data_IF_426002904234
#
_entry.id   IF_426002904234
#
_cell.length_a   1.000
_cell.length_b   1.000
_cell.length_c   1.000
_cell.angle_alpha   90.00
_cell.angle_beta   90.00
_cell.angle_gamma   90.00
#
_symmetry.space_group_name_H-M   'P 1'
#
loop_
_entity.id
_entity.type
_entity.pdbx_description
1 polymer ?
#
# COMPACT_ATOMS: atom_id res chain seq x y z
N UNK A 1 -21.69 30.24 23.26
CA UNK A 1 -21.62 28.76 23.31
C UNK A 1 -21.46 28.30 21.98
N UNK A 2 -20.23 27.37 21.36
CA UNK A 2 -20.45 27.19 20.06
C UNK A 2 -21.40 25.67 20.18
N UNK A 3 -22.40 25.45 20.12
CA UNK A 3 -23.05 24.28 20.11
C UNK A 3 -22.01 23.11 18.73
N UNK A 4 -21.26 22.17 19.77
CA UNK A 4 -20.03 21.53 19.32
C UNK A 4 -20.54 20.41 18.77
N UNK A 5 -20.81 20.27 17.31
CA UNK A 5 -21.82 19.19 16.56
C UNK A 5 -20.65 18.30 16.22
N UNK A 6 -21.01 16.92 17.14
CA UNK A 6 -20.33 15.89 17.54
C UNK A 6 -20.09 15.14 16.47
N UNK A 7 -20.02 15.81 15.14
CA UNK A 7 -19.49 15.12 14.39
C UNK A 7 -19.04 15.53 13.39
N UNK A 8 -18.41 16.55 13.73
CA UNK A 8 -17.20 17.33 13.22
C UNK A 8 -16.31 16.84 12.71
N UNK A 9 -15.55 16.93 11.42
CA UNK A 9 -14.17 15.37 11.54
C UNK A 9 -13.22 16.68 11.58
N UNK A 10 -12.23 16.08 12.37
CA UNK A 10 -10.70 16.53 12.51
C UNK A 10 -10.14 16.78 11.71
N UNK A 11 -9.45 18.42 11.83
CA UNK A 11 -8.22 17.89 10.39
C UNK A 11 -6.79 17.76 11.05
N UNK A 12 -6.03 16.77 10.08
CA UNK A 12 -5.46 16.44 10.41
C UNK A 12 -3.34 16.76 10.74
N UNK A 13 -3.80 17.89 11.16
CA UNK A 13 -2.85 19.25 11.95
C UNK A 13 -1.87 18.37 12.58
N UNK A 14 -1.99 17.78 13.89
CA UNK A 14 -1.08 16.87 14.27
C UNK A 14 -0.03 16.28 13.68
N UNK A 15 -0.68 15.55 12.97
CA UNK A 15 0.24 14.28 12.04
C UNK A 15 0.66 15.01 10.97
N UNK A 16 0.11 15.62 10.28
CA UNK A 16 1.44 16.40 10.32
C UNK A 16 2.68 17.34 10.60
N UNK A 17 1.94 18.13 11.59
CA UNK A 17 3.27 18.92 12.92
C UNK A 17 4.38 17.25 13.17
N UNK A 18 3.75 16.57 13.26
CA UNK A 18 4.53 15.06 14.09
C UNK A 18 5.38 14.35 12.70
N UNK A 19 5.18 14.99 11.57
CA UNK A 19 5.77 14.16 10.25
C UNK A 19 7.16 15.45 10.28
N UNK A 20 6.70 17.01 10.12
CA UNK A 20 7.24 18.05 10.16
C UNK A 20 8.47 18.42 11.34
N UNK A 21 8.10 17.71 12.48
CA UNK A 21 9.16 17.85 13.02
C UNK A 21 10.30 16.47 13.18
N UNK A 22 9.76 15.40 12.80
CA UNK A 22 10.36 14.35 12.32
C UNK A 22 11.49 14.28 11.54
N UNK A 23 11.05 15.02 10.42
CA UNK A 23 12.21 15.64 9.39
C UNK A 23 12.60 16.52 9.63
N UNK A 24 12.43 17.26 10.50
CA UNK A 24 13.07 18.15 10.85
C UNK A 24 14.65 17.76 11.91
N UNK A 25 14.24 16.53 12.51
CA UNK A 25 15.29 15.72 13.20
C UNK A 25 15.83 15.05 12.45
N UNK A 26 15.72 14.36 11.72
CA UNK A 26 16.45 13.65 10.65
C UNK A 26 17.18 14.60 9.75
N UNK A 27 16.88 15.65 9.30
CA UNK A 27 17.70 17.05 8.49
C UNK A 27 18.68 17.24 9.49
N UNK A 28 18.53 17.57 10.63
CA UNK A 28 19.29 17.88 11.93
C UNK A 28 20.30 16.89 11.58
N UNK A 29 20.42 15.72 11.93
CA UNK A 29 20.84 14.44 12.30
C UNK A 29 21.96 14.25 10.64
N UNK A 30 21.54 14.64 9.50
CA UNK A 30 21.76 14.48 8.22
C UNK A 30 23.15 15.56 8.25
N UNK A 31 22.57 17.03 8.70
CA UNK A 31 23.32 18.31 8.54
C UNK A 31 24.73 17.66 9.59
N UNK A 32 24.50 17.21 10.52
CA UNK A 32 25.84 16.52 11.50
C UNK A 32 26.48 16.20 10.91
N UNK A 33 25.98 14.87 10.65
CA UNK A 33 26.77 13.81 9.56
C UNK A 33 27.25 14.16 8.08
N UNK A 34 27.29 15.11 8.04
CA UNK A 34 27.59 15.67 6.48
C UNK A 34 28.69 15.48 5.60
N UNK A 35 30.12 15.34 6.60
CA UNK A 35 31.04 15.10 5.91
C UNK A 35 31.11 13.34 5.87
N UNK A 36 30.44 12.31 6.95
CA UNK A 36 30.52 11.39 6.95
C UNK A 36 29.45 10.94 5.77
N UNK A 37 28.12 11.48 5.36
CA UNK A 37 27.28 11.31 4.24
C UNK A 37 27.76 12.10 3.15
N UNK A 38 28.73 12.45 2.60
CA UNK A 38 29.76 13.34 1.41
C UNK A 38 30.30 11.70 1.18
N UNK A 39 31.11 11.39 2.08
CA UNK A 39 31.98 10.10 1.46
C UNK A 39 31.15 9.66 1.22
N UNK A 40 30.38 9.04 2.18
CA UNK A 40 29.36 7.68 1.91
C UNK A 40 28.42 7.74 0.33
N UNK A 41 28.19 9.06 0.05
CA UNK A 41 27.59 8.99 -1.14
C UNK A 41 28.03 9.23 -2.14
N UNK A 42 29.32 9.59 -2.66
CA UNK A 42 30.63 9.58 -3.71
C UNK A 42 31.19 7.98 -3.44
N UNK A 43 30.89 7.14 -2.90
CA UNK A 43 31.28 5.79 -2.75
C UNK A 43 30.62 5.15 -4.00
N UNK A 44 29.37 5.11 -3.82
CA UNK A 44 28.26 4.55 -5.40
C UNK A 44 27.23 6.03 -5.77
N UNK A 45 27.75 6.89 -6.32
CA UNK A 45 26.60 8.12 -6.40
C UNK A 45 25.50 7.38 -7.52
N UNK A 46 25.49 6.60 -8.80
CA UNK A 46 24.48 6.45 -9.06
C UNK A 46 23.59 5.47 -8.07
N UNK A 47 23.82 4.63 -7.26
CA UNK A 47 22.57 3.69 -6.33
C UNK A 47 22.65 4.92 -5.27
N UNK A 48 23.27 5.54 -4.71
CA UNK A 48 22.92 6.13 -3.59
C UNK A 48 22.32 7.78 -3.91
N UNK A 49 22.28 7.97 -5.19
CA UNK A 49 21.32 8.88 -5.68
C UNK A 49 20.05 8.65 -6.28
N UNK A 50 19.79 7.31 -6.70
CA UNK A 50 18.90 6.56 -6.54
C UNK A 50 17.86 6.75 -5.10
N UNK A 51 18.67 6.21 -4.02
CA UNK A 51 18.31 5.87 -3.06
C UNK A 51 17.40 7.43 -2.16
N UNK A 52 18.51 8.16 -2.44
CA UNK A 52 18.23 9.52 -2.06
C UNK A 52 16.98 10.25 -3.12
N UNK A 53 16.62 9.92 -4.37
CA UNK A 53 15.75 10.05 -5.33
C UNK A 53 14.05 9.27 -4.58
N UNK A 54 14.65 8.26 -4.72
CA UNK A 54 13.23 7.80 -3.83
C UNK A 54 12.72 7.88 -2.26
N UNK A 55 14.05 8.11 -1.79
CA UNK A 55 13.51 8.98 -0.11
C UNK A 55 12.47 9.70 -0.29
N UNK A 56 13.51 11.27 -1.33
CA UNK A 56 12.42 12.38 -1.48
C UNK A 56 11.35 11.92 -1.94
N UNK A 57 11.00 11.36 -3.52
CA UNK A 57 9.33 10.80 -3.50
C UNK A 57 8.55 10.35 -2.68
N UNK A 58 9.67 9.17 -1.58
CA UNK A 58 8.25 8.62 -0.70
C UNK A 58 7.59 9.69 0.23
N UNK A 59 8.77 10.38 0.68
CA UNK A 59 8.47 11.74 1.79
C UNK A 59 7.19 12.93 1.08
N UNK A 60 7.37 13.13 -0.03
CA UNK A 60 6.95 13.77 -0.91
C UNK A 60 5.55 13.39 -1.01
N UNK A 61 5.32 12.03 -1.55
CA UNK A 61 4.29 11.13 -1.27
C UNK A 61 3.02 11.00 0.22
N UNK A 62 3.73 11.02 0.90
CA UNK A 62 3.32 10.54 2.38
C UNK A 62 2.58 12.17 3.02
N UNK A 63 3.42 13.37 2.46
CA UNK A 63 3.14 14.76 2.92
C UNK A 63 1.82 14.68 2.22
N UNK A 64 1.68 14.33 0.89
CA UNK A 64 0.84 15.12 -0.67
C UNK A 64 -0.63 13.79 0.30
N UNK A 65 0.26 12.58 0.50
CA UNK A 65 -1.42 11.55 1.00
C UNK A 65 -2.40 12.37 1.94
N UNK A 66 -1.14 13.15 3.51
CA UNK A 66 -2.14 13.71 4.48
C UNK A 66 -2.44 14.90 4.23
N UNK A 67 -1.75 15.64 3.34
CA UNK A 67 -2.46 16.89 2.96
C UNK A 67 -3.40 16.70 2.04
N UNK A 68 -3.87 15.52 1.31
CA UNK A 68 -5.04 15.75 0.33
C UNK A 68 -6.56 15.17 1.70
N UNK A 69 -5.94 14.55 2.79
CA UNK A 69 -7.17 14.39 3.51
C UNK A 69 -7.98 16.27 4.35
N UNK A 70 -7.28 16.85 4.21
CA UNK A 70 -7.63 18.42 4.33
C UNK A 70 -8.70 19.00 3.40
N UNK A 71 -8.49 18.57 2.31
CA UNK A 71 -9.20 19.20 1.17
C UNK A 71 -10.62 18.16 1.41
N UNK A 72 -10.61 16.96 2.00
CA UNK A 72 -11.87 15.63 1.57
C UNK A 72 -12.56 16.39 2.72
N UNK A 73 -12.28 16.37 4.13
CA UNK A 73 -12.53 17.21 5.16
C UNK A 73 -13.13 18.42 4.81
N UNK A 74 -12.55 19.32 4.45
CA UNK A 74 -12.90 20.85 4.08
C UNK A 74 -14.29 20.60 3.20
N UNK A 75 -13.81 19.67 2.09
CA UNK A 75 -15.79 19.33 0.96
C UNK A 75 -16.67 18.72 1.82
N UNK A 76 -16.43 17.86 2.86
CA UNK A 76 -17.75 17.10 3.42
C UNK A 76 -17.93 18.45 4.57
N UNK A 77 -17.47 18.98 4.46
CA UNK A 77 -17.88 20.13 5.81
C UNK A 77 -18.47 21.58 5.00
N UNK A 78 -18.64 21.38 3.58
CA UNK A 78 -19.43 22.17 3.04
C UNK A 78 -18.46 23.69 2.60
N UNK A 79 -17.21 23.57 2.94
CA UNK A 79 -16.38 24.80 3.33
C UNK A 79 -15.45 25.01 1.97
N UNK A 80 -15.54 24.20 1.12
CA UNK A 80 -14.95 23.98 -0.02
C UNK A 80 -15.58 23.59 -1.31
N UNK A 81 -15.57 24.40 -2.44
CA UNK A 81 -16.47 23.83 -3.45
C UNK A 81 -15.38 23.29 -4.78
N UNK A 82 -14.09 22.93 -4.14
CA UNK A 82 -13.46 22.17 -5.33
C UNK A 82 -13.63 20.87 -4.81
N UNK A 83 -14.25 20.35 -6.00
CA UNK A 83 -14.21 18.50 -6.04
C UNK A 83 -13.26 17.90 -5.23
N UNK A 84 -13.47 16.84 -4.67
CA UNK A 84 -12.76 15.64 -3.50
C UNK A 84 -12.17 14.86 -4.64
N UNK A 85 -11.15 14.55 -4.58
CA UNK A 85 -10.00 13.00 -4.90
C UNK A 85 -10.56 11.94 -4.65
N UNK A 86 -10.60 11.75 -3.37
CA UNK A 86 -10.54 10.40 -2.82
C UNK A 86 -12.09 9.99 -2.36
N UNK A 87 -13.35 11.51 -2.11
CA UNK A 87 -14.45 11.30 -2.27
C UNK A 87 -15.18 11.36 -3.39
N UNK A 88 -14.35 11.21 -4.52
CA UNK A 88 -15.30 12.08 -6.01
C UNK A 88 -16.23 10.61 -6.44
N UNK A 89 -16.22 9.33 -6.06
CA UNK A 89 -17.90 8.69 -6.20
C UNK A 89 -18.46 8.64 -5.21
N UNK A 90 -18.09 9.20 -4.11
CA UNK A 90 -18.87 9.78 -2.99
C UNK A 90 -20.01 10.59 -3.17
N UNK A 91 -19.44 11.71 -3.93
CA UNK A 91 -19.99 12.99 -4.12
C UNK A 91 -20.86 12.86 -5.45
N UNK A 92 -20.61 12.38 -6.33
CA UNK A 92 -21.46 11.66 -7.52
C UNK A 92 -22.69 11.57 -6.99
N UNK A 93 -22.71 10.52 -5.89
CA UNK A 93 -24.02 9.64 -5.87
C UNK A 93 -24.61 10.17 -4.73
N UNK A 94 -24.46 11.12 -3.71
CA UNK A 94 -24.67 12.48 -2.78
C UNK A 94 -25.25 13.50 -3.38
N UNK A 95 -24.45 13.73 -4.94
CA UNK A 95 -25.62 14.85 -5.91
C UNK A 95 -26.45 13.91 -6.57
N UNK A 96 -25.91 13.07 -6.80
CA UNK A 96 -27.04 12.25 -7.74
C UNK A 96 -28.68 11.74 -7.20
N UNK A 97 -28.54 11.44 -5.71
CA UNK A 97 -29.67 11.51 -4.98
C UNK A 97 -30.10 12.97 -4.96
N UNK A 98 -29.58 13.70 -3.89
CA UNK A 98 -30.03 15.33 -3.62
C UNK A 98 -30.72 14.94 -2.32
N UNK A 99 -31.89 15.42 -2.32
CA UNK A 99 -32.59 15.87 -0.94
C UNK A 99 -33.01 14.42 0.06
N UNK A 100 -32.55 13.42 -1.18
CA UNK A 100 -33.27 11.97 -0.80
C UNK A 100 -32.41 11.36 0.32
N UNK A 101 -33.17 10.55 1.55
CA UNK A 101 -32.77 10.38 2.92
C UNK A 101 -31.54 8.90 2.49
N UNK A 102 -30.73 8.84 3.58
CA UNK A 102 -29.23 8.34 3.17
C UNK A 102 -29.66 6.43 3.95
N UNK A 103 -29.46 5.42 2.77
CA UNK A 103 -29.99 4.87 3.34
C UNK A 103 -28.71 4.00 3.66
N UNK A 104 -29.17 2.34 5.07
CA UNK A 104 -28.08 1.95 5.34
C UNK A 104 -27.26 1.16 4.24
N UNK A 105 -27.57 0.65 3.02
CA UNK A 105 -26.96 -0.38 1.81
C UNK A 105 -26.22 1.02 1.21
N UNK A 106 -26.78 1.95 0.69
CA UNK A 106 -25.76 2.94 0.25
C UNK A 106 -24.85 3.74 1.18
N UNK A 107 -24.69 4.05 2.41
CA UNK A 107 -23.88 4.57 3.66
C UNK A 107 -22.61 3.32 3.39
N UNK A 108 -22.89 1.90 3.29
CA UNK A 108 -22.28 0.47 3.64
C UNK A 108 -21.52 0.43 2.05
N UNK A 109 -22.08 1.03 0.96
CA UNK A 109 -21.22 0.96 -0.42
C UNK A 109 -20.06 1.64 -0.38
N UNK A 110 -20.38 3.48 -0.22
CA UNK A 110 -19.93 4.69 0.07
C UNK A 110 -18.57 4.38 0.80
N UNK A 111 -18.64 3.55 1.93
CA UNK A 111 -17.18 3.31 3.19
C UNK A 111 -16.46 2.38 2.44
N UNK A 112 -17.23 0.94 1.78
CA UNK A 112 -16.20 0.07 1.46
C UNK A 112 -15.76 0.24 -0.37
N UNK A 113 -16.21 1.37 -0.59
CA UNK A 113 -15.43 2.10 -1.83
C UNK A 113 -14.38 2.85 -1.45
N UNK A 114 -14.00 3.46 -0.55
CA UNK A 114 -13.45 4.26 0.31
C UNK A 114 -12.62 3.59 1.03
N UNK A 115 -12.41 2.73 1.66
CA UNK A 115 -11.83 2.19 2.57
C UNK A 115 -10.87 0.85 0.82
N UNK A 116 -11.79 0.84 0.13
CA UNK A 116 -10.86 0.35 -0.58
C UNK A 116 -9.42 1.54 -1.41
N UNK A 117 -9.93 2.40 -2.09
CA UNK A 117 -8.89 3.56 -2.23
C UNK A 117 -7.78 4.11 -1.28
N UNK A 118 -8.37 3.94 0.28
CA UNK A 118 -7.60 4.47 0.93
C UNK A 118 -6.62 3.16 1.05
N UNK A 119 -6.52 2.10 1.12
CA UNK A 119 -5.78 0.88 0.71
C UNK A 119 -4.97 0.78 -0.30
N UNK A 120 -5.27 1.28 -1.27
CA UNK A 120 -4.75 1.21 -2.69
C UNK A 120 -3.80 2.81 -2.49
N UNK A 121 -4.01 3.44 -1.91
CA UNK A 121 -3.14 4.71 -1.33
C UNK A 121 -2.01 4.06 -0.82
N UNK A 122 -2.09 3.43 0.11
CA UNK A 122 -1.28 3.06 1.22
C UNK A 122 -0.66 1.61 0.65
N UNK A 123 -0.62 0.57 0.11
CA UNK A 123 -0.38 -0.21 -0.98
C UNK A 123 1.17 0.45 -1.66
N UNK A 124 1.26 1.76 -2.32
CA UNK A 124 2.19 1.78 -2.92
C UNK A 124 2.75 2.67 -2.08
N UNK A 125 2.98 3.07 -0.78
CA UNK A 125 3.58 3.42 0.13
C UNK A 125 4.14 2.18 1.00
N UNK A 126 3.75 1.30 1.06
CA UNK A 126 4.55 0.29 1.47
C UNK A 126 5.28 -0.44 1.05
N UNK A 127 4.74 -0.21 -0.73
CA UNK A 127 5.96 -0.43 -1.73
C UNK A 127 7.65 0.06 -2.08
N UNK A 128 7.34 1.79 -1.91
CA UNK A 128 8.26 2.16 -1.74
C UNK A 128 9.65 2.55 -0.73
N UNK A 129 8.82 1.76 0.49
CA UNK A 129 9.42 1.19 1.77
C UNK A 129 10.12 -0.41 1.47
N UNK A 130 9.41 -0.90 1.18
CA UNK A 130 9.97 -2.63 0.90
C UNK A 130 11.46 -2.11 -0.61
N UNK A 131 10.82 -1.13 -1.67
CA UNK A 131 12.09 -0.68 -2.25
C UNK A 131 13.12 -0.44 -1.87
N UNK A 132 13.42 0.35 -0.99
CA UNK A 132 13.71 1.46 0.00
C UNK A 132 14.72 0.36 0.81
N UNK A 133 14.60 -0.78 1.19
CA UNK A 133 15.14 -1.85 1.63
C UNK A 133 15.60 -2.79 0.73
N UNK A 134 14.82 -3.05 -0.45
CA UNK A 134 15.89 -3.52 -1.64
C UNK A 134 16.65 -2.92 -2.21
N UNK A 135 16.55 -1.77 -2.20
CA UNK A 135 17.84 -0.81 -3.30
C UNK A 135 19.06 -0.43 -2.24
N UNK A 136 18.75 -0.61 -0.44
CA UNK A 136 19.86 -0.96 0.18
C UNK A 136 20.76 -2.31 0.05
N UNK A 137 19.73 -3.33 0.00
CA UNK A 137 20.31 -4.46 0.15
C UNK A 137 21.20 -4.72 -1.53
N UNK A 138 20.74 -4.05 -2.09
CA UNK A 138 21.64 -4.23 -4.10
C UNK A 138 22.83 -3.91 -3.95
N UNK A 139 22.92 -2.55 -2.72
CA UNK A 139 24.16 -1.79 -2.36
C UNK A 139 24.94 -3.23 -1.86
N UNK A 140 24.94 -3.77 -1.07
CA UNK A 140 26.07 -4.72 -0.40
C UNK A 140 26.02 -5.84 -2.02
N UNK A 141 24.96 -6.21 -2.57
CA UNK A 141 25.37 -7.00 -4.01
C UNK A 141 26.29 -6.45 -4.62
N UNK A 142 26.42 -5.14 -4.75
CA UNK A 142 27.16 -4.54 -5.76
C UNK A 142 28.63 -4.19 -5.18
N UNK A 143 28.47 -4.00 -3.79
CA UNK A 143 30.28 -4.77 -3.45
C UNK A 143 30.91 -5.79 -3.10
N UNK A 144 29.76 -6.71 -2.91
CA UNK A 144 29.83 -8.35 -3.05
C UNK A 144 31.09 -8.42 -4.21
N UNK A 145 29.86 -7.91 -5.79
CA UNK A 145 30.64 -8.23 -6.96
C UNK A 145 32.18 -7.47 -6.98
N UNK A 146 32.51 -6.14 -6.27
CA UNK A 146 33.28 -5.87 -6.97
C UNK A 146 34.52 -6.25 -5.85
N UNK A 147 34.28 -6.92 -4.52
CA UNK A 147 35.13 -7.97 -3.58
C UNK A 147 35.19 -9.02 -4.78
N UNK A 148 34.41 -9.55 -5.72
CA UNK A 148 35.05 -10.89 -6.11
C UNK A 148 35.67 -10.61 -7.14
N UNK A 149 35.61 -9.87 -7.91
CA UNK A 149 36.12 -9.06 -9.16
C UNK A 149 37.67 -8.60 -9.22
N UNK A 150 37.42 -7.89 -7.73
CA UNK A 150 38.83 -7.68 -6.86
C UNK A 150 40.22 -9.00 -7.15
N UNK A 151 39.57 -10.02 -6.34
CA UNK A 151 40.33 -11.39 -5.71
C UNK A 151 40.06 -11.50 -7.22
N UNK A 152 39.62 -11.95 -8.52
CA UNK A 152 39.96 -12.74 -9.51
C UNK A 152 41.40 -11.76 -9.78
N UNK A 153 41.75 -10.56 -10.14
CA UNK A 153 42.64 -9.67 -10.49
C UNK A 153 43.72 -10.26 -9.91
N UNK A 154 43.50 -10.32 -8.88
CA UNK A 154 45.00 -10.65 -7.84
C UNK A 154 45.25 -12.11 -8.41
N UNK A 155 44.42 -13.07 -8.44
CA UNK A 155 44.73 -14.23 -9.09
C UNK A 155 45.45 -14.55 -10.42
N UNK A 156 44.77 -13.33 -11.22
CA UNK A 156 45.59 -13.59 -12.63
C UNK A 156 47.13 -12.92 -12.40
N UNK A 157 47.05 -11.87 -11.87
CA UNK A 157 48.16 -10.77 -11.73
C UNK A 157 49.64 -12.21 -11.03
N UNK A 158 49.36 -13.43 -9.80
CA UNK A 158 49.79 -14.20 -9.58
C UNK A 158 50.85 -15.10 -10.50
N UNK A 159 49.71 -15.59 -11.35
CA UNK A 159 50.16 -16.19 -12.89
C UNK A 159 51.21 -15.39 -13.34
N UNK A 160 51.66 -14.35 -13.37
CA UNK A 160 52.76 -13.69 -14.76
C UNK A 160 53.91 -13.18 -14.06
N UNK A 161 54.15 -13.06 -12.83
CA UNK A 161 55.41 -12.15 -12.35
C UNK A 161 56.14 -13.20 -11.29
N UNK A 162 57.60 -12.35 -11.58
CA UNK A 162 58.81 -13.74 -11.90
C UNK A 162 60.19 -13.07 -10.02
N UNK A 163 59.40 -12.15 -9.90
CA UNK A 163 59.81 -10.88 -8.58
C UNK A 163 59.23 -11.24 -7.30
N UNK A 164 59.50 -12.12 -6.40
CA UNK A 164 59.21 -12.47 -4.83
C UNK A 164 58.66 -10.47 -4.16
N UNK A 165 59.38 -9.51 -4.61
CA UNK A 165 58.90 -8.17 -4.05
C UNK A 165 57.64 -7.76 -4.83
N UNK A 166 57.39 -8.15 -5.96
CA UNK A 166 56.60 -7.68 -6.64
C UNK A 166 55.07 -8.79 -6.35
N UNK A 167 55.55 -9.55 -6.18
CA UNK A 167 53.97 -10.47 -5.74
C UNK A 167 53.88 -10.23 -4.50
N UNK A 168 54.33 -9.98 -3.19
CA UNK A 168 53.90 -9.69 -2.14
C UNK A 168 53.26 -8.10 -2.10
N UNK A 169 53.33 -7.31 -2.99
CA UNK A 169 52.87 -6.01 -3.19
C UNK A 169 51.54 -5.96 -3.72
N UNK A 170 51.35 -6.86 -4.76
CA UNK A 170 50.35 -7.70 -5.44
C UNK A 170 49.32 -8.11 -4.29
N UNK A 171 49.64 -8.95 -3.72
CA UNK A 171 49.05 -9.98 -2.76
C UNK A 171 48.79 -8.53 -1.47
N UNK A 172 49.66 -7.47 -1.81
CA UNK A 172 48.94 -6.85 -0.27
C UNK A 172 47.84 -6.02 -1.12
N UNK A 173 47.95 -4.69 -2.27
CA UNK A 173 47.42 -4.23 -2.89
C UNK A 173 46.08 -5.18 -3.18
N UNK A 174 46.18 -5.92 -3.60
CA UNK A 174 45.15 -7.22 -3.85
C UNK A 174 43.72 -7.62 -3.05
N UNK A 175 44.42 -7.59 -1.65
CA UNK A 175 43.94 -7.83 -0.55
C UNK A 175 43.15 -6.35 0.13
N UNK A 176 43.72 -5.51 -0.09
CA UNK A 176 42.93 -3.73 0.06
C UNK A 176 42.19 -3.55 -0.44
N UNK A 177 42.01 -3.26 -1.78
CA UNK A 177 41.02 -3.42 -2.68
C UNK A 177 39.01 -4.06 -2.13
N UNK A 178 39.47 -5.40 -1.81
CA UNK A 178 38.15 -6.10 -1.56
C UNK A 178 37.90 -5.40 -0.16
N UNK A 179 38.62 -5.73 0.99
CA UNK A 179 38.31 -4.95 2.23
C UNK A 179 37.86 -3.38 2.11
N UNK A 180 37.95 -2.85 0.89
CA UNK A 180 37.44 -1.46 0.71
C UNK A 180 36.35 -1.43 0.30
N UNK A 181 36.07 -1.82 -0.74
CA UNK A 181 34.76 -2.31 -0.94
C UNK A 181 33.45 -3.18 -0.81
N UNK A 182 34.05 -3.80 0.15
CA UNK A 182 32.85 -4.34 1.52
C UNK A 182 32.62 -3.00 2.56
N UNK A 183 33.24 -2.23 2.97
CA UNK A 183 32.99 -0.92 3.65
C UNK A 183 32.01 0.07 2.90
N UNK A 184 32.04 0.33 1.48
CA UNK A 184 31.69 1.17 0.62
C UNK A 184 30.48 0.49 0.29
N UNK A 185 29.57 -0.62 0.24
CA UNK A 185 28.85 -1.77 -0.08
C UNK A 185 27.82 -1.47 1.73
N UNK A 186 28.10 -1.72 2.13
CA UNK A 186 27.86 -1.81 3.67
C UNK A 186 27.27 -0.13 4.14
N UNK A 187 27.53 1.21 3.48
CA UNK A 187 27.32 2.21 3.54
C UNK A 187 26.19 2.65 2.92
N UNK A 188 26.22 2.02 1.64
CA UNK A 188 24.94 2.24 1.03
C UNK A 188 23.67 1.58 1.38
N UNK A 189 23.99 0.21 2.42
CA UNK A 189 23.15 -0.69 2.44
C UNK A 189 22.27 0.20 4.47
N UNK A 190 23.10 0.97 5.25
CA UNK A 190 23.14 1.54 6.04
C UNK A 190 21.84 2.77 5.49
N UNK A 191 22.43 3.48 4.27
CA UNK A 191 21.11 4.16 3.94
C UNK A 191 19.81 4.01 3.33
N UNK A 192 19.71 2.77 2.87
CA UNK A 192 18.51 2.13 2.17
C UNK A 192 17.93 1.60 3.81
N UNK A 193 18.13 0.94 4.23
CA UNK A 193 17.84 1.31 5.78
C UNK A 193 17.54 2.12 6.66
N UNK A 194 17.91 2.77 7.01
CA UNK A 194 17.65 4.11 7.49
C UNK A 194 16.59 5.07 6.74
N UNK A 195 16.64 5.29 5.64
CA UNK A 195 15.68 5.88 4.51
C UNK A 195 14.13 5.10 4.55
N UNK A 196 14.16 3.74 4.74
CA UNK A 196 13.13 2.40 4.99
C UNK A 196 12.44 2.92 5.90
N UNK A 197 13.00 3.33 7.10
CA UNK A 197 12.54 3.55 8.83
C UNK A 197 11.81 5.08 8.47
N UNK A 198 12.75 5.96 7.92
CA UNK A 198 12.09 7.36 7.65
C UNK A 198 10.59 7.18 7.03
N UNK A 199 10.92 6.23 5.87
CA UNK A 199 9.55 5.91 4.96
C UNK A 199 8.57 5.51 5.76
N UNK A 200 8.66 4.47 6.23
CA UNK A 200 8.03 3.54 7.22
C UNK A 200 7.25 4.25 8.40
N UNK A 201 8.06 5.50 9.22
CA UNK A 201 7.12 6.18 9.93
C UNK A 201 6.20 7.42 9.37
N UNK A 202 6.85 7.54 8.08
CA UNK A 202 5.64 8.82 7.48
C UNK A 202 4.52 7.52 7.34
N UNK A 203 4.52 6.59 6.49
CA UNK A 203 3.21 5.87 5.87
C UNK A 203 2.27 5.51 7.46
N UNK A 204 3.13 5.30 8.44
CA UNK A 204 2.15 4.99 9.83
C UNK A 204 1.70 6.18 10.04
N UNK A 205 2.09 7.37 10.11
CA UNK A 205 1.49 8.56 9.91
C UNK A 205 0.20 9.17 9.38
N UNK A 206 0.49 8.89 8.01
CA UNK A 206 -0.34 8.88 6.97
C UNK A 206 -1.58 7.96 7.13
N UNK A 207 -1.38 6.71 7.85
CA UNK A 207 -2.07 5.75 7.87
C UNK A 207 -2.83 5.60 8.76
N UNK A 208 -2.52 6.26 10.01
CA UNK A 208 -3.16 6.92 10.91
C UNK A 208 -4.51 7.81 10.67
N UNK A 209 -4.11 8.80 9.84
CA UNK A 209 -4.63 10.12 9.34
C UNK A 209 -5.69 9.55 9.02
N UNK A 210 -5.53 8.88 8.25
CA UNK A 210 -6.51 8.24 6.74
C UNK A 210 -7.67 7.44 7.87
N UNK A 211 -7.32 6.22 8.81
CA UNK A 211 -8.16 5.24 9.62
C UNK A 211 -9.31 6.25 10.30
N UNK A 212 -8.20 7.40 11.02
CA UNK A 212 -9.06 8.26 11.56
C UNK A 212 -10.21 9.10 10.65
N UNK A 213 -9.97 9.40 9.60
CA UNK A 213 -10.70 10.40 8.85
C UNK A 213 -12.04 9.01 8.27
N UNK A 214 -11.38 8.18 7.81
CA UNK A 214 -12.75 6.91 7.55
C UNK A 214 -13.55 6.47 9.06
N UNK A 215 -13.03 6.44 10.13
CA UNK A 215 -14.29 6.47 11.68
C UNK A 215 -15.13 7.48 11.84
N UNK A 216 -13.91 9.03 11.60
CA UNK A 216 -14.77 9.90 11.80
C UNK A 216 -15.97 10.35 10.86
N UNK A 217 -15.89 9.99 9.45
CA UNK A 217 -16.66 10.30 8.42
C UNK A 217 -17.82 9.43 8.61
N UNK A 218 -17.55 7.93 9.24
CA UNK A 218 -18.89 7.21 9.35
C UNK A 218 -19.39 7.13 10.43
N UNK A 219 -18.94 7.33 11.43
CA UNK A 219 -19.85 7.83 12.36
C UNK A 219 -20.89 9.37 12.00
N UNK A 220 -20.01 10.04 11.47
CA UNK A 220 -20.66 11.10 10.30
C UNK A 220 -22.19 11.28 9.80
N UNK A 221 -21.75 10.01 8.76
CA UNK A 221 -22.71 8.82 8.03
C UNK A 221 -23.95 8.71 8.51
N UNK A 222 -23.50 7.58 9.43
CA UNK A 222 -24.20 6.87 10.27
C UNK A 222 -24.98 7.94 11.19
N UNK A 223 -24.85 8.86 11.93
CA UNK A 223 -25.79 9.65 12.32
C UNK A 223 -26.67 10.53 11.73
N UNK A 224 -26.39 10.48 10.06
CA UNK A 224 -27.45 10.78 9.28
C UNK A 224 -28.72 10.03 8.72
N UNK A 225 -27.92 8.66 8.76
CA UNK A 225 -29.01 7.50 8.74
C UNK A 225 -29.85 7.06 9.85
N UNK A 226 -29.74 7.35 10.87
CA UNK A 226 -30.02 7.39 12.26
C UNK A 226 -31.27 8.10 12.51
N UNK A 227 -31.30 9.27 11.64
CA UNK A 227 -32.04 10.38 11.73
C UNK A 227 -33.89 9.87 10.65
N UNK A 228 -33.17 8.86 10.83
CA UNK A 228 -35.00 8.11 10.54
C UNK A 228 -35.57 8.13 11.98
N UNK A 229 -36.40 8.77 12.42
CA UNK A 229 -37.49 8.42 13.82
C UNK A 229 -37.55 7.16 13.00
N UNK A 230 -37.45 5.60 14.26
CA UNK A 230 -37.65 5.09 14.36
C UNK A 230 -39.49 5.69 15.28
N UNK A 231 -40.37 6.28 14.37
CA UNK A 231 -41.95 6.78 14.22
C UNK A 231 -42.04 5.48 14.84
N UNK A 232 -42.89 5.46 16.08
CA UNK A 232 -43.53 3.89 16.60
C UNK A 232 -44.78 4.10 15.25
N UNK A 233 -44.53 2.60 14.66
CA UNK A 233 -45.49 2.54 13.81
C UNK A 233 -46.96 2.31 14.67
N UNK A 234 -47.41 3.46 15.20
CA UNK A 234 -49.03 3.44 15.34
C UNK A 234 -49.37 2.74 14.39
N UNK A 235 -49.44 1.59 15.17
CA UNK A 235 -49.59 0.23 13.83
C UNK A 235 -50.34 0.54 12.35
N UNK A 236 -49.67 1.12 11.52
CA UNK A 236 -49.97 1.11 10.57
C UNK A 236 -49.93 0.33 9.05
N UNK A 237 -51.14 -0.19 8.81
CA UNK A 237 -51.12 -1.57 7.92
C UNK A 237 -50.24 -1.18 6.96
N UNK A 238 -49.77 -0.27 6.32
CA UNK A 238 -48.39 -0.47 5.24
C UNK A 238 -47.00 -0.57 6.00
N UNK A 239 -46.86 -0.71 7.56
CA UNK A 239 -45.90 -0.86 8.13
C UNK A 239 -45.06 -2.39 7.83
N UNK A 240 -46.66 -3.32 8.64
CA UNK A 240 -46.81 -4.97 8.25
C UNK A 240 -46.92 -5.23 6.46
N UNK A 241 -47.43 -4.17 5.66
CA UNK A 241 -47.26 -4.34 4.28
C UNK A 241 -46.22 -4.25 3.66
N UNK A 242 -45.30 -3.56 4.46
CA UNK A 242 -43.62 -3.29 3.61
C UNK A 242 -42.31 -4.36 4.54
N UNK A 243 -42.93 -4.62 5.83
CA UNK A 243 -42.40 -5.70 6.21
C UNK A 243 -42.09 -7.10 5.58
N UNK A 244 -44.03 -7.46 5.03
CA UNK A 244 -44.67 -8.69 4.11
C UNK A 244 -43.82 -8.70 2.90
N UNK A 245 -43.49 -8.04 2.32
CA UNK A 245 -42.79 -7.16 1.17
C UNK A 245 -41.21 -7.62 1.24
N UNK A 246 -40.77 -7.02 2.36
CA UNK A 246 -39.26 -7.04 2.17
C UNK A 246 -39.13 -8.63 2.74
N UNK A 247 -39.97 -9.61 3.88
CA UNK A 247 -39.90 -11.23 4.01
C UNK A 247 -40.01 -11.90 2.30
N UNK A 248 -41.23 -11.14 1.73
CA UNK A 248 -41.52 -11.66 0.67
C UNK A 248 -40.17 -11.54 -0.43
N UNK A 249 -39.77 -10.69 -0.54
CA UNK A 249 -38.53 -10.49 -1.75
C UNK A 249 -37.86 -10.86 -1.25
N UNK A 250 -36.98 -11.32 0.10
CA UNK A 250 -35.70 -11.92 1.16
C UNK A 250 -35.85 -13.70 0.55
N UNK A 251 -37.20 -13.82 0.54
CA UNK A 251 -37.64 -15.17 0.27
C UNK A 251 -37.18 -15.63 -1.23
N UNK A 252 -38.11 -14.86 -1.83
CA UNK A 252 -37.69 -14.74 -3.47
C UNK A 252 -36.16 -15.01 -3.91
N UNK A 253 -35.40 -13.81 -2.90
CA UNK A 253 -34.25 -14.16 -3.28
C UNK A 253 -33.28 -15.50 -2.89
N UNK A 254 -33.78 -15.85 -1.73
CA UNK A 254 -33.07 -17.24 -1.78
C UNK A 254 -33.65 -18.66 -2.33
N UNK A 255 -34.87 -18.17 -2.99
CA UNK A 255 -35.35 -19.60 -3.87
C UNK A 255 -34.20 -19.10 -4.97
N UNK A 256 -34.02 -18.09 -5.52
CA UNK A 256 -33.27 -17.60 -6.51
C UNK A 256 -32.10 -17.83 -6.55
N UNK A 257 -30.96 -17.95 -5.39
CA UNK A 257 -30.14 -18.51 -4.81
C UNK A 257 -29.90 -20.13 -5.05
N UNK A 258 -31.05 -20.25 -4.20
CA UNK A 258 -30.82 -22.16 -4.36
C UNK A 258 -31.19 -22.19 -5.90
N UNK A 259 -31.59 -21.75 -6.31
CA UNK A 259 -32.22 -22.34 -7.88
C UNK A 259 -30.68 -22.30 -8.41
N UNK A 260 -29.98 -21.60 -8.79
CA UNK A 260 -28.43 -20.63 -9.17
C UNK A 260 -27.51 -21.88 -8.43
N UNK A 261 -27.73 -22.52 -7.00
CA UNK A 261 -26.78 -23.45 -6.21
C UNK A 261 -27.25 -24.76 -6.75
N UNK A 262 -28.76 -25.12 -7.55
CA UNK A 262 -29.13 -26.36 -8.01
C UNK A 262 -28.16 -26.52 -9.16
N UNK A 263 -28.53 -25.39 -10.06
CA UNK A 263 -28.04 -25.24 -11.27
C UNK A 263 -26.50 -25.47 -11.88
N UNK A 264 -26.11 -24.87 -10.37
CA UNK A 264 -24.55 -25.07 -10.77
C UNK A 264 -23.89 -26.37 -10.21
N UNK A 265 -24.84 -26.83 -9.06
CA UNK A 265 -24.52 -28.56 -8.87
C UNK A 265 -24.80 -29.20 -10.30
N UNK A 266 -25.50 -29.25 -10.59
CA UNK A 266 -25.98 -29.79 -12.16
C UNK A 266 -25.14 -30.15 -13.14
N UNK A 267 -25.10 -28.50 -13.45
CA UNK A 267 -23.05 -28.30 -14.51
C UNK A 267 -22.25 -28.27 -14.15
N UNK A 268 -22.04 -29.06 -12.75
CA UNK A 268 -20.64 -29.47 -12.20
C UNK A 268 -20.74 -30.41 -12.36
N UNK A 269 -21.86 -32.08 -11.90
CA UNK A 269 -22.14 -32.77 -12.29
C UNK A 269 -21.80 -33.75 -13.86
N UNK A 270 -22.44 -32.90 -14.75
CA UNK A 270 -22.14 -33.24 -15.89
C UNK A 270 -20.70 -32.58 -16.84
N UNK A 271 -20.16 -31.95 -15.86
CA UNK A 271 -18.50 -31.76 -16.31
C UNK A 271 -17.83 -32.33 -15.56
N UNK A 272 -18.17 -33.36 -14.44
CA UNK A 272 -17.43 -34.47 -14.41
C UNK A 272 -17.23 -35.52 -14.57
N UNK A 273 -18.44 -35.82 -15.44
CA UNK A 273 -19.12 -37.05 -16.46
C UNK A 273 -18.50 -36.95 -17.56
N UNK A 274 -17.89 -35.50 -18.68
CA UNK A 274 -17.74 -35.25 -19.24
C UNK A 274 -16.29 -35.21 -18.88
N UNK A 275 -15.85 -35.18 -18.08
CA UNK A 275 -14.12 -35.15 -17.61
C UNK A 275 -14.10 -36.61 -17.57
N UNK A 276 -14.61 -37.58 -17.05
CA UNK A 276 -14.39 -39.01 -16.87
C UNK A 276 -14.50 -39.89 -18.04
N UNK A 277 -15.40 -39.43 -19.15
CA UNK A 277 -15.67 -39.64 -20.23
C UNK A 277 -14.47 -39.27 -21.46
N UNK A 278 -14.11 -38.55 -21.12
CA UNK A 278 -12.54 -37.88 -21.75
C UNK A 278 -11.52 -38.09 -22.03
N UNK A 279 -11.04 -38.58 -20.12
CA UNK A 279 -10.20 -39.90 -19.42
C UNK A 279 -10.18 -41.34 -20.07
N UNK A 280 -11.39 -41.53 -19.89
CA UNK A 280 -11.66 -43.06 -20.70
C UNK A 280 -11.49 -42.98 -22.37
N UNK A 281 -11.56 -42.54 -22.90
CA UNK A 281 -11.66 -42.08 -23.97
C UNK A 281 -10.40 -41.90 -24.49
N UNK A 282 -9.30 -41.40 -23.89
CA UNK A 282 -7.98 -41.16 -23.90
C UNK A 282 -6.93 -42.51 -23.33
N UNK A 283 -7.33 -43.09 -22.39
CA UNK A 283 -7.18 -44.64 -22.19
C UNK A 283 -7.40 -45.27 -23.31
N UNK A 284 -8.44 -45.46 -24.23
CA UNK A 284 -8.97 -45.90 -24.87
C UNK A 284 -8.29 -46.38 -26.84
N UNK A 285 -7.97 -44.81 -26.35
CA UNK A 285 -7.33 -44.34 -27.95
C UNK A 285 -5.81 -44.56 -27.64
N UNK A 286 -5.35 -44.77 -26.57
CA UNK A 286 -3.78 -45.20 -26.26
C UNK A 286 -3.34 -46.35 -26.24
N UNK A 287 -4.86 -47.46 -26.00
CA UNK A 287 -4.74 -48.71 -25.66
C UNK A 287 -4.62 -49.28 -27.39
N UNK A 288 -5.17 -47.94 -28.58
CA UNK A 288 -5.30 -48.32 -29.54
C UNK A 288 -3.93 -47.98 -30.58
N UNK A 289 -3.09 -47.53 -29.96
CA UNK A 289 -1.58 -47.29 -30.74
C UNK A 289 -0.57 -48.49 -30.81
N UNK A 290 -0.58 -48.92 -31.74
CA UNK A 290 0.37 -49.76 -32.02
C UNK A 290 1.23 -49.47 -31.87
N UNK A 291 2.69 -50.16 -31.14
CA UNK A 291 3.92 -49.77 -31.27
C UNK A 291 4.52 -50.05 -32.32
#
# INVERSE_FOLDING_TARGET
MTSSDPYRLTPPTMFLVRIGVFLTLIGFIGFILNKQIKVAFFANPGLNGLILGVELFGIVLAISQVARLYREIAWVAGESARDPILLAPMARILSARGDAPLTQSLLRHVLDSLATRLDESRETSRYLTGLMVFLGLLGTFWGLLETVGSIGAVISSLQGGSEMASLFNDLKTGLARPLSGMSLAFTSSLFGLAGSLVLGFLDLQAGQAQSRFYTELEDRLSAEVDIEPFAPAAASHDSIQHLAAGVHSMVQHMRQEQQLIRDWVEAQAERQELLQASIDSLFVAREREPR
#
